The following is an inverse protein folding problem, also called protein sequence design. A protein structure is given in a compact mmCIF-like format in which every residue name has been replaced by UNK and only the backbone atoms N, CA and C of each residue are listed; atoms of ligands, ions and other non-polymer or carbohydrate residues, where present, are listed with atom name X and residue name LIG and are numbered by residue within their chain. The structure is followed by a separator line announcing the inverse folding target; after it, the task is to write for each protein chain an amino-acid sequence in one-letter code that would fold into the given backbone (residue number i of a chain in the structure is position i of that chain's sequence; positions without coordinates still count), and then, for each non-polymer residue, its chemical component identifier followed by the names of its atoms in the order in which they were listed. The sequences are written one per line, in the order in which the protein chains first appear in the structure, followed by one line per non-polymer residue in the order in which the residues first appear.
data_IF_484200164242
#
_entry.id   IF_484200164242
#
_cell.length_a   1.000
_cell.length_b   1.000
_cell.length_c   1.000
_cell.angle_alpha   90.00
_cell.angle_beta   90.00
_cell.angle_gamma   90.00
#
_symmetry.space_group_name_H-M   'P 1'
#
loop_
_entity.id
_entity.type
_entity.pdbx_description
1 polymer ?
#
# COMPACT_ATOMS: atom_id res chain seq x y z
N UNK A 1 24.92 -20.66 -18.57
CA UNK A 1 23.84 -21.74 -18.55
C UNK A 1 22.63 -20.52 -18.40
N UNK A 2 22.26 -20.42 -19.25
CA UNK A 2 20.68 -19.35 -19.43
C UNK A 2 19.45 -21.06 -18.77
N UNK A 3 18.95 -20.56 -17.90
CA UNK A 3 18.19 -21.17 -17.28
C UNK A 3 16.60 -20.81 -18.19
N UNK A 4 16.54 -21.54 -19.02
CA UNK A 4 15.41 -21.45 -20.03
C UNK A 4 14.22 -21.47 -18.89
N UNK A 5 13.14 -20.44 -17.89
CA UNK A 5 11.57 -21.23 -17.21
C UNK A 5 11.05 -21.35 -18.31
N UNK A 6 10.26 -22.53 -18.52
CA UNK A 6 9.49 -23.12 -19.14
C UNK A 6 8.00 -22.35 -18.64
N UNK A 7 7.01 -21.47 -19.25
CA UNK A 7 5.68 -20.78 -18.82
C UNK A 7 5.08 -21.90 -18.08
N UNK A 8 5.20 -21.12 -16.86
CA UNK A 8 4.15 -21.41 -15.84
C UNK A 8 3.38 -20.40 -16.26
N UNK A 9 2.07 -20.47 -16.35
CA UNK A 9 0.60 -19.54 -16.15
C UNK A 9 0.14 -18.62 -15.02
N UNK A 10 1.24 -18.07 -14.40
CA UNK A 10 1.00 -17.77 -12.79
C UNK A 10 -0.03 -16.37 -12.89
N UNK A 11 -1.09 -17.39 -12.75
CA UNK A 11 -2.31 -16.06 -12.38
C UNK A 11 -2.22 -14.97 -11.23
N UNK A 12 -0.67 -14.96 -10.82
CA UNK A 12 -0.21 -13.92 -9.73
C UNK A 12 1.26 -12.83 -10.67
N UNK A 13 1.40 -12.18 -9.40
CA UNK A 13 2.70 -11.56 -9.27
C UNK A 13 3.69 -12.51 -9.79
N UNK A 14 4.46 -12.15 -11.09
CA UNK A 14 6.05 -12.56 -12.00
C UNK A 14 6.89 -12.87 -10.66
N UNK A 15 8.01 -13.60 -10.96
CA UNK A 15 9.41 -13.70 -9.70
C UNK A 15 9.68 -12.44 -9.14
N UNK A 16 9.95 -11.61 -8.32
CA UNK A 16 10.33 -10.73 -7.67
C UNK A 16 11.95 -10.81 -8.08
N UNK A 17 12.34 -9.24 -7.98
CA UNK A 17 11.76 -8.30 -7.40
C UNK A 17 10.99 -7.58 -8.09
N UNK A 18 9.74 -7.26 -7.14
CA UNK A 18 8.55 -6.16 -8.09
C UNK A 18 8.73 -4.90 -8.22
N UNK A 19 9.14 -3.88 -9.12
CA UNK A 19 9.67 -2.33 -9.60
C UNK A 19 7.76 -2.09 -9.86
N UNK A 20 7.64 -1.17 -9.10
CA UNK A 20 6.94 -0.44 -9.11
C UNK A 20 6.67 1.39 -9.75
N UNK A 21 6.98 2.11 -10.95
CA UNK A 21 6.69 3.24 -11.16
C UNK A 21 5.69 3.49 -11.44
N UNK A 22 6.13 5.17 -11.42
CA UNK A 22 4.49 6.14 -11.30
C UNK A 22 4.57 7.12 -10.02
N UNK A 23 3.45 8.01 -10.26
CA UNK A 23 3.11 9.53 -9.21
C UNK A 23 2.36 8.74 -8.28
N UNK A 24 2.54 9.77 -6.72
CA UNK A 24 1.76 9.56 -5.66
C UNK A 24 1.27 10.73 -5.40
N UNK A 25 -0.02 10.47 -4.42
CA UNK A 25 -0.85 11.57 -4.12
C UNK A 25 -0.82 11.32 -2.60
N UNK A 26 -0.48 12.00 -1.76
CA UNK A 26 -0.50 11.76 -0.23
C UNK A 26 -1.04 13.10 0.29
N UNK A 27 -2.43 12.40 0.76
CA UNK A 27 -3.16 13.63 1.55
C UNK A 27 -3.77 13.01 2.85
N UNK A 28 -3.01 14.02 4.07
CA UNK A 28 -2.36 13.82 5.31
C UNK A 28 -3.73 14.53 6.42
N UNK A 29 -4.49 13.62 7.00
CA UNK A 29 -5.33 13.86 7.55
C UNK A 29 -5.52 13.70 9.26
N UNK A 30 -5.61 14.37 9.87
CA UNK A 30 -6.29 13.80 11.18
C UNK A 30 -7.76 13.67 11.51
N UNK A 31 -7.32 12.22 12.04
CA UNK A 31 -8.16 10.91 12.34
C UNK A 31 -8.83 10.66 13.76
N UNK A 32 -9.69 10.55 14.85
CA UNK A 32 -9.76 10.06 15.93
C UNK A 32 -9.21 9.00 16.26
N UNK A 33 -8.39 8.64 17.39
CA UNK A 33 -7.87 7.79 17.77
C UNK A 33 -8.96 6.23 17.49
N UNK A 34 -10.09 7.14 18.51
CA UNK A 34 -10.65 5.86 18.92
C UNK A 34 -11.53 5.34 17.19
N UNK A 35 -11.85 6.01 16.31
CA UNK A 35 -12.46 5.36 15.11
C UNK A 35 -11.15 4.61 14.29
N UNK A 36 -9.99 4.83 14.34
CA UNK A 36 -8.53 4.17 13.52
C UNK A 36 -8.35 2.66 14.75
N UNK A 37 -8.77 2.82 15.97
CA UNK A 37 -8.47 1.32 17.05
C UNK A 37 -9.37 0.35 16.80
N UNK A 38 -10.71 1.31 15.88
CA UNK A 38 -11.29 -0.59 15.47
C UNK A 38 -11.13 -0.82 14.42
N UNK A 39 -9.94 -0.64 13.09
CA UNK A 39 -9.47 -1.35 11.97
C UNK A 39 -8.33 -1.50 12.49
N UNK A 40 -7.38 -1.23 13.16
CA UNK A 40 -6.16 -1.53 13.59
C UNK A 40 -5.84 -2.35 15.02
N UNK A 41 -5.20 -3.77 14.79
CA UNK A 41 -5.12 -4.81 15.65
C UNK A 41 -4.28 -3.89 16.52
N UNK A 42 -4.98 -4.54 17.87
CA UNK A 42 -4.36 -4.04 19.89
C UNK A 42 -2.81 -4.38 19.45
N UNK A 43 -1.94 -4.93 18.97
CA UNK A 43 -0.64 -5.43 18.57
C UNK A 43 -0.08 -4.23 18.19
N UNK A 44 -0.34 -3.31 17.46
CA UNK A 44 0.08 -2.40 16.73
C UNK A 44 0.12 -0.96 17.58
N UNK A 45 0.99 -0.36 17.63
CA UNK A 45 1.10 0.90 18.19
C UNK A 45 0.80 2.07 17.64
N UNK A 46 -0.58 2.74 17.92
CA UNK A 46 -1.05 3.97 17.10
C UNK A 46 -0.10 5.19 17.54
N UNK A 47 0.37 5.91 16.46
CA UNK A 47 0.64 7.57 17.55
C UNK A 47 -0.18 8.29 17.31
N UNK A 48 -0.23 8.24 18.82
CA UNK A 48 -1.79 8.96 19.14
C UNK A 48 -1.59 10.28 19.74
N UNK A 49 -1.91 11.37 19.45
CA UNK A 49 -1.54 12.92 20.04
C UNK A 49 -3.24 13.48 20.48
N UNK A 50 -3.30 13.98 21.67
CA UNK A 50 -4.40 15.03 22.27
C UNK A 50 -5.87 13.82 21.65
N UNK A 51 -5.94 12.52 21.85
CA UNK A 51 -7.01 11.61 21.20
C UNK A 51 -7.23 11.39 19.36
N UNK A 52 -6.22 12.01 18.90
CA UNK A 52 -6.03 12.42 17.35
C UNK A 52 -4.62 11.27 17.15
N UNK A 53 -5.18 10.71 15.93
CA UNK A 53 -3.94 9.61 15.41
C UNK A 53 -3.78 10.83 14.11
N UNK A 54 -2.57 10.43 13.35
CA UNK A 54 -2.59 10.92 11.94
C UNK A 54 -2.18 10.17 10.79
N UNK A 55 -3.53 10.28 10.01
CA UNK A 55 -3.75 9.08 8.96
C UNK A 55 -4.05 9.97 7.55
N UNK A 56 -4.30 9.03 6.84
CA UNK A 56 -4.45 10.11 5.22
C UNK A 56 -4.91 8.92 4.22
N UNK A 57 -4.90 9.30 3.14
CA UNK A 57 -4.97 8.53 1.99
C UNK A 57 -4.02 8.55 1.06
N UNK A 58 -3.22 7.58 -0.05
CA UNK A 58 -2.57 7.52 -0.43
C UNK A 58 -2.92 6.60 -1.87
N UNK A 59 -2.83 8.07 -3.07
CA UNK A 59 -3.70 7.32 -4.09
C UNK A 59 -2.04 7.41 -5.09
N UNK A 60 -1.65 6.11 -5.16
CA UNK A 60 -0.81 5.94 -6.00
C UNK A 60 -1.78 5.66 -7.67
N UNK A 61 -0.89 6.17 -8.59
CA UNK A 61 -1.16 5.66 -10.33
C UNK A 61 0.17 5.17 -10.83
N UNK A 62 0.31 3.99 -11.20
CA UNK A 62 1.15 3.03 -11.56
C UNK A 62 1.18 2.46 -13.18
N UNK A 63 2.01 3.68 -13.83
CA UNK A 63 2.61 3.57 -15.19
C UNK A 63 3.01 2.53 -15.72
N UNK A 64 3.85 1.48 -14.75
CA UNK A 64 4.83 0.57 -14.76
C UNK A 64 4.60 -0.52 -13.69
N UNK A 65 4.41 -1.39 -13.97
CA UNK A 65 3.87 -2.68 -12.51
C UNK A 65 3.72 -4.15 -12.80
N UNK A 66 4.31 -5.10 -12.25
CA UNK A 66 4.43 -6.22 -12.49
C UNK A 66 2.36 -6.81 -13.01
N UNK A 67 1.69 -6.09 -12.36
CA UNK A 67 0.28 -6.62 -12.49
C UNK A 67 -0.09 -5.60 -13.70
N UNK A 68 0.24 -4.47 -13.94
CA UNK A 68 -0.22 -3.41 -15.32
C UNK A 68 0.23 -2.22 -14.93
N UNK A 69 -0.89 -1.43 -15.45
CA UNK A 69 -0.89 -0.33 -14.91
C UNK A 69 -1.99 -0.11 -14.34
N UNK A 70 -2.43 0.35 -13.23
CA UNK A 70 -3.36 0.57 -12.21
C UNK A 70 -3.62 2.10 -11.22
N UNK A 71 -4.46 2.45 -10.99
CA UNK A 71 -4.89 3.03 -9.77
C UNK A 71 -5.05 2.53 -8.31
N UNK A 72 -4.31 2.85 -7.24
CA UNK A 72 -4.11 2.48 -6.49
C UNK A 72 -4.97 3.59 -5.30
N UNK A 73 -5.82 3.16 -4.03
CA UNK A 73 -6.20 4.17 -3.26
C UNK A 73 -6.20 3.28 -2.11
N UNK A 74 -5.21 3.91 -1.11
CA UNK A 74 -4.88 3.42 -0.02
C UNK A 74 -5.38 4.08 1.42
N UNK A 75 -5.91 3.92 2.06
CA UNK A 75 -5.63 4.34 3.58
C UNK A 75 -5.14 3.72 4.52
N UNK A 76 -4.00 4.99 5.28
CA UNK A 76 -3.31 4.79 6.10
C UNK A 76 -3.31 5.56 7.05
N UNK A 77 -2.78 4.88 8.55
CA UNK A 77 -2.94 5.29 9.32
C UNK A 77 -1.63 5.11 10.75
N UNK A 78 -0.99 6.07 11.21
CA UNK A 78 0.20 6.49 11.42
C UNK A 78 0.12 5.89 12.95
#
# INVERSE_FOLDING_TARGET
MEVKDTSCTSLGYGKPPWIFKGSALYQLHLVKAENARAFIPKECRLVEAFGYTLGGFFLASYDDSPAGIFDEVSCCVL
#
